data_IF_663065951650
#
_entry.id   IF_663065951650
#
_cell.length_a   1.000
_cell.length_b   1.000
_cell.length_c   1.000
_cell.angle_alpha   90.00
_cell.angle_beta   90.00
_cell.angle_gamma   90.00
#
_symmetry.space_group_name_H-M   'P 1'
#
loop_
_entity.id
_entity.type
_entity.pdbx_description
1 polymer ?
#
# COMPACT_ATOMS: atom_id res chain seq x y z
N UNK A 1 -5.46 17.38 7.61
CA UNK A 1 -5.81 17.65 8.85
C UNK A 1 -5.22 18.50 9.72
N UNK A 2 -5.40 19.57 10.35
CA UNK A 2 -4.87 20.46 10.94
C UNK A 2 -5.01 20.58 12.66
N UNK A 3 -4.41 20.39 12.93
CA UNK A 3 -4.75 21.24 14.54
C UNK A 3 -5.72 22.44 14.79
N UNK A 4 -6.57 22.53 15.24
CA UNK A 4 -7.61 23.65 15.23
C UNK A 4 -7.00 24.83 16.28
N UNK A 5 -7.26 25.86 15.97
CA UNK A 5 -7.01 26.88 16.73
C UNK A 5 -7.38 26.96 17.85
N UNK A 6 -8.84 26.36 17.98
CA UNK A 6 -9.22 26.54 19.43
C UNK A 6 -8.85 25.41 20.80
N UNK A 7 -7.53 24.67 20.46
CA UNK A 7 -7.38 23.86 21.25
C UNK A 7 -6.75 24.90 22.46
N UNK A 8 -7.18 24.00 23.44
CA UNK A 8 -6.54 24.86 24.80
C UNK A 8 -4.95 24.64 25.22
N UNK A 9 -4.24 25.53 25.38
CA UNK A 9 -2.97 25.39 25.41
C UNK A 9 -2.14 24.71 26.27
N UNK A 10 -3.02 23.73 27.14
CA UNK A 10 -2.57 23.06 28.31
C UNK A 10 -2.50 21.64 27.57
N UNK A 11 -3.25 21.92 26.19
CA UNK A 11 -3.25 19.97 25.82
C UNK A 11 -1.63 19.67 25.26
N UNK A 12 -0.81 21.18 24.87
CA UNK A 12 0.31 20.86 24.83
C UNK A 12 1.44 21.10 25.54
N UNK A 13 2.77 20.32 25.22
CA UNK A 13 3.97 20.28 26.28
C UNK A 13 5.03 20.53 25.23
N UNK A 14 5.76 21.37 25.79
CA UNK A 14 6.70 22.30 24.73
C UNK A 14 8.26 21.55 25.76
N UNK A 15 9.17 21.14 24.88
CA UNK A 15 10.19 20.50 25.26
C UNK A 15 11.29 21.86 24.38
N UNK A 16 12.18 22.69 25.45
CA UNK A 16 12.78 23.51 24.79
C UNK A 16 13.99 23.88 24.26
N UNK A 17 14.65 22.68 24.82
CA UNK A 17 16.05 21.42 24.43
C UNK A 17 15.73 21.12 22.98
N UNK A 18 15.05 20.27 22.44
CA UNK A 18 14.70 19.72 21.69
C UNK A 18 13.71 20.49 20.53
N UNK A 19 13.06 22.13 21.17
CA UNK A 19 12.28 23.09 20.04
C UNK A 19 11.07 22.22 19.36
N UNK A 20 10.97 21.10 20.64
CA UNK A 20 9.12 20.16 20.05
C UNK A 20 8.25 20.63 20.85
N UNK A 21 7.07 20.36 20.45
CA UNK A 21 5.86 20.44 20.68
C UNK A 21 4.85 18.63 21.31
N UNK A 22 4.94 18.31 21.80
CA UNK A 22 4.14 17.12 21.87
C UNK A 22 2.78 17.56 22.64
N UNK A 23 1.87 16.40 21.90
CA UNK A 23 0.40 16.48 22.63
C UNK A 23 -0.02 15.29 22.25
N UNK A 24 -1.43 14.58 22.58
CA UNK A 24 -2.40 13.63 22.74
C UNK A 24 -3.20 13.67 21.87
N UNK A 25 -3.18 13.31 20.68
CA UNK A 25 -3.46 12.95 19.34
C UNK A 25 -5.20 12.90 19.51
N UNK A 26 -5.98 12.27 21.11
CA UNK A 26 -6.89 11.53 20.93
C UNK A 26 -7.71 13.23 22.03
N UNK A 27 -6.88 14.23 22.29
CA UNK A 27 -7.49 15.12 23.37
C UNK A 27 -7.46 16.47 22.83
N UNK A 28 -6.89 16.56 21.67
CA UNK A 28 -6.84 18.01 20.91
C UNK A 28 -7.81 17.97 19.19
N UNK A 29 -8.25 18.63 19.15
CA UNK A 29 -9.21 19.08 18.07
C UNK A 29 -8.50 19.40 16.83
N UNK A 30 -8.82 18.86 15.84
CA UNK A 30 -8.51 19.04 14.43
C UNK A 30 -9.59 19.62 13.35
N UNK A 31 -9.66 20.45 12.69
CA UNK A 31 -9.91 21.26 11.24
C UNK A 31 -10.35 20.54 11.00
N UNK A 32 -11.15 19.72 10.29
CA UNK A 32 -11.06 19.19 9.05
C UNK A 32 -11.49 19.98 7.54
N UNK A 33 -10.55 19.97 6.41
CA UNK A 33 -11.15 20.55 5.87
C UNK A 33 -12.23 20.36 4.48
N UNK A 34 -13.14 19.60 5.16
CA UNK A 34 -14.31 19.58 4.47
C UNK A 34 -15.73 19.72 5.41
N UNK A 35 -16.39 20.45 4.44
CA UNK A 35 -17.97 20.86 4.70
C UNK A 35 -18.76 19.60 4.27
N UNK A 36 -19.97 19.42 5.38
CA UNK A 36 -20.76 18.52 5.06
C UNK A 36 -22.07 19.11 4.37
N UNK A 37 -22.09 18.11 3.34
CA UNK A 37 -22.89 18.48 1.61
C UNK A 37 -24.83 18.81 2.62
N UNK A 38 -24.88 18.18 3.75
CA UNK A 38 -26.17 18.01 4.38
C UNK A 38 -26.33 19.07 5.65
N UNK A 39 -25.19 20.21 5.98
CA UNK A 39 -25.08 20.47 6.77
C UNK A 39 -24.53 20.20 8.53
N UNK A 40 -25.00 18.53 8.34
CA UNK A 40 -24.44 17.26 9.93
C UNK A 40 -23.31 17.36 9.94
N UNK A 41 -22.20 17.45 10.42
CA UNK A 41 -21.15 17.13 10.63
C UNK A 41 -20.79 15.35 11.17
N UNK A 42 -22.32 14.78 11.62
CA UNK A 42 -22.81 13.98 12.85
C UNK A 42 -22.50 12.88 11.61
N UNK A 43 -23.41 12.80 10.33
CA UNK A 43 -23.75 12.52 9.27
C UNK A 43 -22.76 12.18 8.45
N UNK A 44 -21.91 13.40 8.49
CA UNK A 44 -20.02 13.56 7.26
C UNK A 44 -19.48 12.58 7.75
N UNK A 45 -19.57 12.34 9.35
CA UNK A 45 -18.71 11.61 10.14
C UNK A 45 -18.71 9.96 9.92
N UNK A 46 -20.55 9.87 9.94
CA UNK A 46 -21.11 8.58 9.83
C UNK A 46 -20.47 7.69 8.24
N UNK A 47 -20.58 8.93 7.19
CA UNK A 47 -20.55 8.43 5.65
C UNK A 47 -18.73 8.29 5.94
N UNK A 48 -18.15 8.87 6.53
CA UNK A 48 -16.17 8.56 6.27
C UNK A 48 -16.71 7.54 6.99
N UNK A 49 -17.25 7.15 8.25
CA UNK A 49 -16.55 6.26 8.88
C UNK A 49 -17.48 4.46 8.15
N UNK A 50 -18.28 4.81 7.59
CA UNK A 50 -18.81 3.67 6.95
C UNK A 50 -19.42 4.23 5.33
N UNK A 51 -18.64 4.15 4.21
CA UNK A 51 -18.47 4.39 2.96
C UNK A 51 -19.63 3.65 2.16
N UNK A 52 -20.50 4.32 1.69
CA UNK A 52 -21.89 3.48 0.71
C UNK A 52 -20.89 3.49 -0.50
N UNK A 53 -21.25 2.04 -0.89
CA UNK A 53 -20.63 1.77 -1.92
C UNK A 53 -21.37 2.44 -3.72
N UNK A 54 -22.90 3.24 -3.08
CA UNK A 54 -23.77 4.01 -3.80
C UNK A 54 -22.70 5.37 -4.34
N UNK A 55 -22.15 5.73 -3.07
CA UNK A 55 -21.11 7.02 -3.47
C UNK A 55 -20.16 6.98 -4.45
N UNK A 56 -19.45 5.89 -4.33
CA UNK A 56 -18.39 5.41 -5.72
C UNK A 56 -19.00 4.51 -6.79
N UNK A 57 -19.82 3.99 -7.00
CA UNK A 57 -20.46 3.53 -8.11
C UNK A 57 -20.40 4.45 -9.68
N UNK A 58 -20.51 5.41 -9.18
CA UNK A 58 -20.71 6.54 -10.59
C UNK A 58 -19.16 6.72 -10.76
N UNK A 59 -17.91 6.89 -10.19
CA UNK A 59 -16.50 7.08 -10.50
C UNK A 59 -15.71 6.33 -10.53
N UNK A 60 -15.58 5.33 -12.07
CA UNK A 60 -15.29 3.85 -11.56
C UNK A 60 -13.72 4.21 -12.30
N UNK A 61 -13.07 5.58 -12.82
CA UNK A 61 -11.94 6.06 -12.28
C UNK A 61 -11.02 6.03 -11.26
N UNK A 62 -11.88 6.73 -10.50
CA UNK A 62 -11.29 6.82 -9.14
C UNK A 62 -10.99 5.32 -8.39
N UNK A 63 -12.60 4.61 -8.76
CA UNK A 63 -12.26 3.31 -8.02
C UNK A 63 -10.99 2.36 -8.22
N UNK A 64 -10.75 2.51 -9.82
CA UNK A 64 -9.80 1.84 -10.53
C UNK A 64 -8.31 2.14 -10.23
N UNK A 65 -7.92 3.80 -9.98
CA UNK A 65 -6.90 4.56 -9.31
C UNK A 65 -7.06 4.43 -7.79
N UNK A 66 -7.62 3.92 -7.48
CA UNK A 66 -7.51 3.54 -5.53
C UNK A 66 -7.45 2.69 -5.63
N UNK A 67 -7.66 1.37 -6.16
CA UNK A 67 -7.79 0.27 -6.46
C UNK A 67 -5.71 -0.17 -6.44
N UNK A 68 -5.83 0.42 -7.67
CA UNK A 68 -4.10 0.20 -8.10
C UNK A 68 -3.13 0.91 -6.97
N UNK A 69 -3.44 1.94 -6.01
CA UNK A 69 -2.64 2.49 -5.34
C UNK A 69 -2.73 1.82 -3.94
N UNK A 70 -3.73 1.10 -3.60
CA UNK A 70 -4.01 0.07 -2.58
C UNK A 70 -2.96 -0.95 -2.90
N UNK A 71 -3.44 -1.72 -3.58
CA UNK A 71 -2.11 -3.09 -4.43
C UNK A 71 -1.05 -2.80 -4.48
N UNK A 72 -0.53 -1.09 -4.88
CA UNK A 72 1.07 -0.71 -5.05
C UNK A 72 1.54 -0.99 -3.31
N UNK A 73 0.45 -0.13 -2.23
CA UNK A 73 0.51 -0.46 -0.85
C UNK A 73 0.93 -1.86 -0.93
N UNK A 74 0.46 -2.39 -0.99
CA UNK A 74 0.45 -4.29 -0.40
C UNK A 74 1.47 -4.82 -1.24
N UNK A 75 2.08 -4.53 -2.45
CA UNK A 75 3.07 -4.78 -3.07
C UNK A 75 4.24 -4.72 -2.26
N UNK A 76 4.38 -3.05 -2.04
CA UNK A 76 5.66 -2.18 -1.33
C UNK A 76 5.86 -2.84 -0.07
N UNK A 77 5.17 -3.17 0.84
CA UNK A 77 4.87 -3.57 1.98
C UNK A 77 5.37 -5.14 1.84
N UNK A 78 4.83 -6.03 1.18
CA UNK A 78 5.41 -7.21 0.97
C UNK A 78 6.68 -7.58 0.44
N UNK A 79 7.00 -6.36 -0.41
CA UNK A 79 8.38 -6.33 -0.61
C UNK A 79 9.46 -5.88 0.27
N UNK A 80 9.13 -5.24 1.40
CA UNK A 80 9.38 -4.24 2.71
C UNK A 80 10.22 -5.86 3.66
N UNK A 81 9.21 -5.81 4.18
CA UNK A 81 9.07 -7.38 4.40
C UNK A 81 9.67 -8.47 4.05
N UNK A 82 9.81 -9.08 2.95
CA UNK A 82 11.06 -10.16 2.40
C UNK A 82 12.29 -9.34 2.38
N UNK A 83 12.66 -8.24 2.03
CA UNK A 83 13.96 -7.93 2.04
C UNK A 83 14.30 -7.86 3.57
N UNK A 84 13.44 -7.15 4.55
CA UNK A 84 13.94 -7.20 6.03
C UNK A 84 13.99 -9.05 6.69
N UNK A 85 13.43 -9.49 6.03
CA UNK A 85 13.39 -10.97 6.48
C UNK A 85 14.90 -11.64 6.16
N UNK A 86 15.61 -10.73 5.10
CA UNK A 86 16.87 -11.64 4.73
C UNK A 86 18.30 -10.45 4.94
N UNK A 87 17.44 -9.50 5.94
CA UNK A 87 18.75 -8.56 6.40
C UNK A 87 19.23 -7.77 5.47
N UNK A 88 18.23 -7.10 4.19
CA UNK A 88 18.50 -6.06 3.91
C UNK A 88 18.19 -5.04 3.88
N UNK A 89 18.97 -3.84 3.89
CA UNK A 89 18.30 -2.47 4.02
C UNK A 89 18.23 -1.69 2.66
N UNK A 90 16.65 -1.73 2.71
CA UNK A 90 16.14 -1.51 1.34
C UNK A 90 15.06 0.03 1.22
N UNK A 91 14.96 0.66 0.93
CA UNK A 91 13.94 1.71 0.45
C UNK A 91 13.46 1.64 -0.41
N UNK A 92 12.32 1.66 -1.18
CA UNK A 92 11.64 2.06 -2.49
C UNK A 92 11.44 3.03 -2.98
N UNK A 93 12.16 3.46 -4.46
CA UNK A 93 12.50 4.53 -4.54
C UNK A 93 11.38 5.38 -6.06
N UNK A 94 11.55 5.98 -6.97
CA UNK A 94 10.81 6.54 -7.61
C UNK A 94 10.88 5.14 -9.07
N UNK A 95 11.69 4.02 -8.96
CA UNK A 95 11.80 3.32 -9.73
C UNK A 95 10.90 1.95 -9.57
N UNK A 96 11.08 1.97 -8.12
CA UNK A 96 10.16 0.46 -7.64
C UNK A 96 9.10 1.07 -7.52
N UNK A 97 8.43 2.07 -7.37
CA UNK A 97 6.94 2.24 -7.47
C UNK A 97 6.63 2.23 -9.32
N UNK A 98 7.46 2.52 -10.00
CA UNK A 98 7.46 2.33 -11.73
C UNK A 98 7.12 1.17 -12.24
N UNK A 99 8.15 0.26 -11.56
CA UNK A 99 8.25 -1.08 -12.14
C UNK A 99 6.55 -1.79 -11.63
N UNK A 100 6.38 -1.57 -10.36
CA UNK A 100 5.24 -1.92 -9.57
C UNK A 100 4.15 -1.29 -10.20
N UNK A 101 3.95 -0.31 -10.09
CA UNK A 101 2.65 0.27 -11.14
C UNK A 101 2.65 -0.28 -12.57
N UNK A 102 3.35 -0.34 -13.45
CA UNK A 102 3.82 -1.20 -14.13
C UNK A 102 3.27 -2.75 -14.82
N UNK A 103 3.85 -3.41 -13.45
CA UNK A 103 3.33 -4.77 -13.04
C UNK A 103 1.80 -5.22 -12.76
N UNK A 104 1.31 -4.28 -12.22
CA UNK A 104 -0.03 -3.98 -11.78
C UNK A 104 -1.13 -3.90 -12.57
N UNK A 105 -1.17 -3.38 -13.74
CA UNK A 105 -1.90 -3.03 -15.26
C UNK A 105 -1.83 -4.50 -15.93
N UNK A 106 -0.83 -5.91 -15.28
CA UNK A 106 -0.89 -6.78 -15.95
C UNK A 106 -1.19 -8.15 -14.54
N UNK A 107 -0.63 -8.05 -13.27
CA UNK A 107 -0.91 -8.73 -12.43
C UNK A 107 -1.99 -8.45 -10.93
N UNK A 108 -2.42 -9.21 -10.37
CA UNK A 108 -2.88 -9.02 -9.04
C UNK A 108 -1.60 -8.75 -7.87
N UNK A 109 -1.87 -8.29 -7.04
CA UNK A 109 -1.28 -7.72 -5.84
C UNK A 109 -0.11 -9.39 -5.08
N UNK A 110 -1.50 -9.79 -5.27
CA UNK A 110 -0.96 -11.88 -4.95
C UNK A 110 0.14 -12.18 -6.07
N UNK A 111 -0.20 -12.01 -7.13
CA UNK A 111 0.81 -12.48 -8.34
C UNK A 111 2.39 -11.43 -8.25
N UNK A 112 2.56 -10.48 -8.03
CA UNK A 112 3.31 -9.72 -7.86
C UNK A 112 4.13 -9.92 -6.71
N UNK A 113 3.55 -10.90 -5.66
CA UNK A 113 4.10 -10.97 -4.23
C UNK A 113 4.42 -12.08 -4.71
N UNK A 114 4.14 -13.34 -5.08
CA UNK A 114 4.86 -14.18 -5.74
C UNK A 114 6.29 -14.24 -6.56
N UNK A 115 6.24 -12.89 -7.54
CA UNK A 115 7.50 -12.20 -8.34
C UNK A 115 8.62 -11.80 -7.13
N UNK A 116 8.14 -11.36 -6.48
CA UNK A 116 8.72 -10.55 -5.27
C UNK A 116 9.52 -11.75 -4.94
N UNK A 117 8.98 -12.58 -4.14
CA UNK A 117 9.60 -13.58 -3.29
C UNK A 117 10.52 -14.30 -4.22
N UNK A 118 10.21 -14.61 -5.10
CA UNK A 118 11.54 -15.84 -6.14
C UNK A 118 12.39 -14.30 -6.34
N UNK A 119 11.89 -13.37 -6.37
CA UNK A 119 13.60 -12.22 -6.86
C UNK A 119 14.37 -11.98 -5.29
N UNK A 120 13.69 -11.75 -4.32
CA UNK A 120 14.27 -12.19 -3.18
C UNK A 120 15.31 -13.04 -2.82
N UNK A 121 14.54 -14.55 -2.76
CA UNK A 121 14.84 -15.91 -2.97
C UNK A 121 16.04 -16.01 -3.64
N UNK A 122 16.08 -15.68 -5.08
CA UNK A 122 17.33 -15.82 -6.09
C UNK A 122 18.63 -14.64 -6.07
N UNK A 123 17.97 -13.92 -5.74
CA UNK A 123 19.05 -12.02 -5.01
C UNK A 123 19.89 -13.52 -4.05
N UNK A 124 19.25 -13.37 -3.04
CA UNK A 124 19.96 -13.86 -1.11
C UNK A 124 20.74 -15.43 -1.89
N UNK A 125 20.32 -15.92 -2.32
CA UNK A 125 21.15 -17.47 -2.73
C UNK A 125 22.34 -16.78 -3.43
N UNK A 126 22.55 -16.23 -4.80
CA UNK A 126 23.68 -15.35 -5.52
C UNK A 126 24.47 -14.93 -4.05
N UNK A 127 23.62 -14.27 -3.21
CA UNK A 127 25.13 -13.76 -2.17
C UNK A 127 25.38 -14.14 -1.41
N UNK A 128 24.91 -15.91 -0.80
CA UNK A 128 24.90 -16.84 -0.03
C UNK A 128 26.20 -17.71 -0.97
N UNK A 129 26.07 -17.73 -1.64
CA UNK A 129 27.28 -18.35 -2.76
C UNK A 129 28.37 -17.54 -2.94
N UNK A 130 28.61 -16.82 -2.85
CA UNK A 130 29.76 -15.55 -2.48
C UNK A 130 29.57 -14.86 -4.11
N UNK A 131 28.81 -15.01 -5.32
CA UNK A 131 29.34 -14.18 -6.54
C UNK A 131 28.69 -12.83 -6.92
N UNK A 132 28.14 -12.58 -5.57
CA UNK A 132 27.66 -11.34 -5.98
C UNK A 132 27.59 -10.50 -4.51
N UNK A 133 27.55 -8.88 -4.18
CA UNK A 133 27.89 -8.55 -2.88
C UNK A 133 26.54 -8.67 -2.03
N UNK A 134 26.47 -8.22 -0.83
CA UNK A 134 24.75 -7.42 -0.37
C UNK A 134 24.29 -6.69 -1.02
N UNK A 135 25.12 -5.17 -1.40
CA UNK A 135 24.55 -4.44 -2.06
C UNK A 135 24.10 -4.58 -3.67
N UNK A 136 24.42 -5.56 -4.31
CA UNK A 136 24.73 -6.16 -5.73
C UNK A 136 23.09 -6.78 -5.18
N UNK A 137 23.16 -7.67 -4.32
CA UNK A 137 21.87 -8.37 -4.06
C UNK A 137 20.70 -7.72 -4.07
N UNK A 138 20.52 -6.94 -3.08
CA UNK A 138 19.46 -5.79 -2.99
C UNK A 138 19.26 -4.91 -3.88
N UNK A 139 20.11 -4.97 -4.99
CA UNK A 139 19.89 -3.51 -6.02
C UNK A 139 19.45 -4.66 -7.32
N UNK A 140 19.69 -5.85 -7.47
CA UNK A 140 19.09 -6.50 -8.30
C UNK A 140 17.62 -7.05 -8.24
N UNK A 141 17.12 -6.68 -6.46
CA UNK A 141 15.65 -7.63 -6.33
C UNK A 141 14.57 -6.83 -7.46
N UNK A 142 14.96 -5.18 -7.71
CA UNK A 142 13.98 -4.72 -8.34
C UNK A 142 14.44 -5.09 -9.55
N UNK A 143 15.12 -5.23 -9.97
CA UNK A 143 15.55 -5.07 -11.73
C UNK A 143 15.02 -6.72 -12.26
N UNK A 144 15.13 -7.84 -10.86
CA UNK A 144 13.95 -9.24 -11.57
C UNK A 144 13.31 -9.12 -11.31
N UNK A 145 12.59 -8.26 -10.52
CA UNK A 145 11.11 -8.40 -10.42
C UNK A 145 10.14 -7.62 -11.87
N UNK A 146 10.87 -6.54 -12.46
CA UNK A 146 10.90 -5.91 -13.78
C UNK A 146 11.18 -7.09 -14.97
N UNK A 147 12.03 -7.69 -15.12
CA UNK A 147 12.67 -8.73 -15.57
C UNK A 147 11.59 -9.95 -15.71
N UNK A 148 11.41 -10.42 -14.25
CA UNK A 148 10.45 -11.83 -14.45
C UNK A 148 9.04 -11.76 -14.78
N UNK A 149 8.56 -10.32 -14.80
CA UNK A 149 7.29 -9.95 -14.71
C UNK A 149 7.46 -9.46 -16.61
N UNK A 150 7.90 -8.92 -16.96
CA UNK A 150 7.98 -8.42 -18.80
C UNK A 150 7.73 -9.69 -19.35
N UNK A 151 9.15 -10.76 -18.79
CA UNK A 151 8.78 -12.27 -19.31
C UNK A 151 7.60 -12.96 -19.38
N UNK A 152 6.84 -12.89 -18.38
CA UNK A 152 5.96 -13.15 -18.05
C UNK A 152 4.63 -12.67 -18.83
N UNK A 153 4.68 -11.68 -19.28
CA UNK A 153 4.00 -11.00 -20.03
C UNK A 153 3.87 -11.21 -21.52
N UNK A 154 5.05 -11.39 -21.85
CA UNK A 154 5.74 -11.64 -23.09
C UNK A 154 5.33 -13.15 -23.50
N UNK A 155 5.25 -14.09 -22.42
CA UNK A 155 5.57 -15.43 -22.88
C UNK A 155 3.64 -15.98 -22.54
N UNK A 156 2.72 -14.82 -21.76
CA UNK A 156 1.40 -15.49 -21.79
C UNK A 156 1.92 -16.36 -20.50
N UNK A 157 2.74 -15.91 -19.34
CA UNK A 157 2.39 -17.32 -18.11
C UNK A 157 1.50 -16.48 -17.40
N UNK A 158 0.81 -18.12 -16.85
CA UNK A 158 -0.26 -18.17 -15.84
C UNK A 158 0.45 -17.66 -14.71
N UNK A 159 0.54 -16.51 -13.64
CA UNK A 159 1.64 -17.15 -12.48
C UNK A 159 0.12 -17.10 -11.31
N UNK A 160 1.02 -18.20 -10.72
CA UNK A 160 0.00 -18.35 -9.25
C UNK A 160 0.14 -17.19 -8.24
N UNK A 161 -0.60 -17.00 -7.79
CA UNK A 161 -0.83 -15.50 -6.59
C UNK A 161 -0.41 -16.67 -5.35
N UNK A 162 0.26 -15.38 -4.87
CA UNK A 162 0.33 -15.80 -2.88
C UNK A 162 -0.82 -15.48 -1.99
N UNK A 163 -1.11 -16.34 -1.52
CA UNK A 163 -2.01 -15.80 -0.06
C UNK A 163 -1.86 -14.89 0.56
N UNK A 164 -2.69 -14.16 1.24
CA UNK A 164 -1.99 -13.09 2.05
C UNK A 164 -1.41 -13.81 3.26
N UNK A 165 -0.25 -12.95 3.88
CA UNK A 165 0.91 -13.57 4.65
C UNK A 165 0.63 -13.61 5.90
N UNK A 166 0.19 -14.03 6.55
CA UNK A 166 -0.11 -14.51 8.47
C UNK A 166 0.37 -13.14 9.16
N UNK A 167 2.15 -13.28 8.92
CA UNK A 167 2.84 -11.69 9.29
C UNK A 167 2.81 -10.50 8.73
N UNK A 168 1.69 -10.08 8.07
CA UNK A 168 1.48 -9.41 7.21
C UNK A 168 0.18 -9.20 7.28
N UNK A 169 -1.14 -8.73 8.12
CA UNK A 169 -2.54 -8.82 7.49
C UNK A 169 -2.53 -8.20 6.83
N UNK A 170 -4.06 -7.51 6.29
CA UNK A 170 -4.37 -6.66 5.26
C UNK A 170 -4.93 -5.33 5.94
N UNK A 171 -4.35 -3.98 5.25
CA UNK A 171 -4.37 -3.06 5.59
C UNK A 171 -5.86 -2.48 6.03
N UNK A 172 -6.12 -1.17 6.66
CA UNK A 172 -7.51 -1.21 6.85
C UNK A 172 -8.13 -0.71 5.54
N UNK A 173 -6.90 0.25 4.74
CA UNK A 173 -7.47 0.82 3.66
C UNK A 173 -8.13 -0.47 2.91
N UNK A 174 -7.50 -1.48 2.52
CA UNK A 174 -8.02 -2.08 1.57
C UNK A 174 -8.95 -3.50 2.14
N UNK A 175 -8.84 -3.08 3.45
CA UNK A 175 -10.67 -3.48 3.98
C UNK A 175 -11.42 -2.89 3.62
N UNK A 176 -11.22 -1.98 4.09
CA UNK A 176 -12.59 -1.04 3.81
C UNK A 176 -12.92 -0.82 2.37
N UNK A 177 -11.88 -0.20 1.50
CA UNK A 177 -12.29 -0.50 0.08
C UNK A 177 -12.90 -1.80 -0.49
N UNK A 178 -11.68 -2.84 -0.36
CA UNK A 178 -12.44 -3.65 -1.03
C UNK A 178 -13.43 -4.84 -0.45
N UNK A 179 -13.87 -4.36 0.64
CA UNK A 179 -14.79 -5.12 1.39
C UNK A 179 -16.16 -4.22 1.33
N UNK A 180 -16.37 -2.93 1.71
CA UNK A 180 -17.16 -2.29 2.00
C UNK A 180 -17.41 -1.18 0.80
N UNK A 181 -16.60 -0.81 0.25
CA UNK A 181 -16.95 0.36 -1.20
C UNK A 181 -16.87 -0.97 -2.18
N UNK A 182 -16.02 -1.37 -2.81
CA UNK A 182 -16.33 -2.42 -3.85
C UNK A 182 -17.04 -3.75 -3.50
N UNK A 183 -17.73 -4.49 -2.39
CA UNK A 183 -17.90 -5.52 -2.15
C UNK A 183 -16.95 -6.89 -3.11
N UNK A 184 -15.56 -6.52 -3.00
CA UNK A 184 -14.97 -7.69 -3.30
C UNK A 184 -14.17 -8.40 -3.08
N UNK A 185 -13.94 -8.16 -1.39
CA UNK A 185 -13.23 -8.24 -0.56
C UNK A 185 -12.24 -8.91 -1.01
N UNK A 186 -11.56 -10.11 -0.66
CA UNK A 186 -10.12 -10.47 -0.70
C UNK A 186 -9.78 -10.74 -2.62
N UNK A 187 -11.05 -10.64 -3.44
CA UNK A 187 -10.38 -10.76 -4.66
C UNK A 187 -9.70 -8.99 -4.99
N UNK A 188 -9.72 -8.17 -3.92
CA UNK A 188 -9.02 -6.97 -4.73
C UNK A 188 -8.04 -6.97 -4.60
N UNK A 189 -7.48 -8.10 -3.75
CA UNK A 189 -6.06 -8.68 -3.95
C UNK A 189 -5.48 -10.16 -4.79
N UNK A 190 -6.61 -10.77 -5.18
CA UNK A 190 -6.24 -11.55 -5.82
C UNK A 190 -6.42 -11.68 -7.28
N UNK A 191 -7.06 -10.56 -7.65
CA UNK A 191 -7.31 -10.11 -8.92
C UNK A 191 -6.51 -8.78 -9.43
N UNK A 192 -6.27 -8.96 -10.95
CA UNK A 192 -5.92 -7.48 -11.00
C UNK A 192 -7.11 -6.01 -10.99
N UNK A 193 -6.18 -4.95 -10.60
CA UNK A 193 -7.00 -3.68 -10.97
C UNK A 193 -8.15 -3.46 -11.98
N UNK A 194 -8.88 -3.61 -12.24
CA UNK A 194 -10.14 -3.71 -13.34
C UNK A 194 -11.04 -2.33 -13.45
N UNK A 195 -11.14 -1.92 -14.66
CA UNK A 195 -12.63 -1.20 -14.22
C UNK A 195 -14.04 -2.05 -14.47
N UNK A 196 -15.26 -1.33 -13.99
CA UNK A 196 -16.46 -2.15 -14.43
C UNK A 196 -16.83 -3.06 -13.06
N UNK A 197 -16.31 -3.05 -12.08
CA UNK A 197 -16.81 -3.71 -10.95
C UNK A 197 -17.51 -3.21 -10.02
#
# INVERSE_FOLDING_TARGET
>A
MVLDSSNDCKLFSVNSEKNSIGFNMFDVRYKINVEPEDGSYNHMIERLMYPKPDDFEEDEEFCYEMWKKISLGECLEFLLHQMDKVGYNFSPGKKTVKVFMNLLDHFSAAQINSIIYRAVANSTKRFQEGNITKIHAQNLVISSCEHNGERAIAEGWNLRGFSRNYNLPESLLSKVFFTSILKIADLGFEEKPTKGI
#
